data_IF_572480427194
#
_entry.id   IF_572480427194
#
_cell.length_a   1.000
_cell.length_b   1.000
_cell.length_c   1.000
_cell.angle_alpha   90.00
_cell.angle_beta   90.00
_cell.angle_gamma   90.00
#
_symmetry.space_group_name_H-M   'P 1'
#
loop_
_entity.id
_entity.type
_entity.pdbx_description
1 polymer ?
#
# COMPACT_ATOMS: atom_id res chain seq x y z
N UNK A 1 15.26 21.77 -7.21
CA UNK A 1 14.34 22.27 -6.48
C UNK A 1 13.29 21.45 -5.92
N UNK A 2 13.14 21.40 -4.65
CA UNK A 2 11.60 20.69 -4.19
C UNK A 2 10.80 21.40 -3.65
N UNK A 3 10.14 22.54 -4.21
CA UNK A 3 9.24 23.32 -3.90
C UNK A 3 8.15 23.27 -4.45
N UNK A 4 7.56 22.57 -4.66
CA UNK A 4 6.15 22.38 -5.79
C UNK A 4 5.35 21.10 -4.46
N UNK A 5 3.97 21.78 -4.43
CA UNK A 5 3.60 20.63 -4.03
C UNK A 5 1.94 20.01 -4.16
N UNK A 6 1.49 19.57 -4.02
CA UNK A 6 -0.23 19.03 -4.87
C UNK A 6 -0.66 19.22 -3.35
N UNK A 7 -2.04 20.13 -3.85
CA UNK A 7 -2.85 20.49 -2.35
C UNK A 7 -4.51 20.36 -3.22
N UNK A 8 -5.60 20.00 -2.24
CA UNK A 8 -6.82 19.66 -2.49
C UNK A 8 -7.72 20.98 -1.69
N UNK A 9 -8.88 21.23 -2.15
CA UNK A 9 -9.96 22.13 -2.13
C UNK A 9 -11.23 21.18 -1.41
N UNK A 10 -11.50 21.79 -0.23
CA UNK A 10 -12.77 20.91 -0.18
C UNK A 10 -13.93 22.06 0.44
N UNK A 11 -15.07 21.77 0.56
CA UNK A 11 -16.03 22.30 0.60
C UNK A 11 -16.20 22.30 2.51
N UNK A 12 -17.18 23.10 3.13
CA UNK A 12 -17.02 23.04 4.21
C UNK A 12 -17.77 21.87 5.31
N UNK A 13 -18.23 21.02 4.04
CA UNK A 13 -18.65 19.92 4.93
C UNK A 13 -17.33 18.53 5.04
N UNK A 14 -16.55 19.15 4.01
CA UNK A 14 -15.17 18.13 3.89
C UNK A 14 -15.25 17.59 2.77
N UNK A 15 -16.17 17.93 1.81
CA UNK A 15 -16.24 16.91 0.45
C UNK A 15 -14.93 17.55 -0.26
N UNK A 16 -13.87 16.88 -1.09
CA UNK A 16 -12.82 17.11 -1.87
C UNK A 16 -13.58 17.26 -3.53
N UNK A 17 -12.65 18.81 -3.75
CA UNK A 17 -13.80 19.07 -5.41
C UNK A 17 -13.14 19.83 -6.24
N UNK A 18 -12.21 19.83 -5.54
CA UNK A 18 -10.77 20.15 -6.80
C UNK A 18 -9.04 19.56 -5.89
N UNK A 19 -8.07 19.33 -6.79
CA UNK A 19 -7.10 18.66 -7.25
C UNK A 19 -6.38 19.62 -7.69
N UNK A 20 -4.96 20.17 -7.25
CA UNK A 20 -3.91 21.24 -7.98
C UNK A 20 -2.65 20.85 -7.51
N UNK A 21 -1.63 21.14 -8.40
CA UNK A 21 -0.63 21.20 -8.04
C UNK A 21 -0.41 22.91 -8.16
N UNK A 22 0.91 23.07 -7.14
CA UNK A 22 1.36 24.46 -6.70
C UNK A 22 2.95 24.85 -5.82
N UNK A 23 3.00 25.88 -6.14
CA UNK A 23 3.94 26.39 -4.91
C UNK A 23 4.20 27.65 -4.77
N UNK A 24 4.49 28.00 -3.50
CA UNK A 24 4.31 29.36 -2.49
C UNK A 24 2.90 28.93 -2.15
N UNK A 25 1.93 30.26 -2.16
CA UNK A 25 0.83 30.84 -1.75
C UNK A 25 -0.39 30.27 -2.80
N UNK A 26 0.14 29.46 -3.73
CA UNK A 26 -1.19 29.27 -4.75
C UNK A 26 -2.18 28.46 -4.71
N UNK A 27 -1.95 27.38 -3.75
CA UNK A 27 -3.37 27.14 -3.25
C UNK A 27 -4.37 27.69 -2.20
N UNK A 28 -4.19 28.73 -1.72
CA UNK A 28 -5.03 29.91 -1.27
C UNK A 28 -5.35 31.22 -1.97
N UNK A 29 -4.69 30.55 -3.59
CA UNK A 29 -5.10 31.79 -4.31
C UNK A 29 -6.96 31.34 -4.53
N UNK A 30 -7.57 32.45 -4.75
CA UNK A 30 -9.11 31.93 -5.43
C UNK A 30 -9.39 32.37 -7.05
N UNK A 31 -10.32 31.59 -7.27
CA UNK A 31 -10.19 31.75 -9.01
C UNK A 31 -9.53 30.84 -9.46
N UNK A 32 -9.87 29.61 -10.47
CA UNK A 32 -9.70 28.37 -11.30
C UNK A 32 -10.33 28.28 -12.15
N UNK A 33 -11.65 27.99 -11.98
CA UNK A 33 -12.39 27.96 -13.26
C UNK A 33 -14.03 28.30 -12.76
N UNK A 34 -14.71 28.57 -13.53
CA UNK A 34 -16.19 29.10 -13.37
C UNK A 34 -17.11 27.75 -12.27
N UNK A 35 -16.32 26.44 -12.65
CA UNK A 35 -17.24 25.61 -11.89
C UNK A 35 -16.50 25.36 -10.80
N UNK A 36 -15.05 25.64 -10.29
CA UNK A 36 -14.42 25.56 -8.93
C UNK A 36 -14.94 26.59 -8.23
N UNK A 37 -14.88 28.08 -8.56
CA UNK A 37 -15.57 29.30 -7.79
C UNK A 37 -16.99 29.24 -7.84
N UNK A 38 -18.02 28.60 -8.82
CA UNK A 38 -19.05 28.50 -8.18
C UNK A 38 -19.66 27.37 -7.03
N UNK A 39 -18.77 26.41 -7.01
CA UNK A 39 -18.60 25.14 -5.39
C UNK A 39 -18.00 26.13 -4.39
N UNK A 40 -16.88 27.02 -4.57
CA UNK A 40 -15.73 27.92 -3.56
C UNK A 40 -17.12 29.12 -3.08
N UNK A 41 -17.88 29.40 -3.52
CA UNK A 41 -18.80 30.46 -3.62
C UNK A 41 -19.95 29.84 -2.34
N UNK A 42 -20.29 28.86 -2.82
CA UNK A 42 -21.53 28.16 -2.71
C UNK A 42 -21.58 27.54 -1.26
N UNK A 43 -20.43 26.86 -1.48
CA UNK A 43 -20.47 25.41 -0.36
C UNK A 43 -19.12 25.76 0.25
N UNK A 44 -18.28 26.65 0.55
CA UNK A 44 -16.95 26.73 1.00
C UNK A 44 -16.21 26.25 0.14
N UNK A 45 -14.38 26.78 0.83
CA UNK A 45 -13.50 26.58 0.15
C UNK A 45 -12.47 26.37 1.22
N UNK A 46 -12.11 25.40 1.14
CA UNK A 46 -10.86 25.11 2.45
C UNK A 46 -9.49 24.44 1.69
N UNK A 47 -8.31 24.53 1.55
CA UNK A 47 -7.63 24.28 1.05
C UNK A 47 -6.85 23.48 2.56
N UNK A 48 -6.13 22.44 1.98
CA UNK A 48 -5.03 21.44 2.48
C UNK A 48 -3.72 21.55 1.44
N UNK A 49 -2.89 20.90 2.07
CA UNK A 49 -1.49 20.80 1.22
C UNK A 49 -1.75 18.81 1.31
N UNK A 50 -1.90 18.43 0.25
CA UNK A 50 -1.69 16.85 0.19
C UNK A 50 -0.21 16.00 0.24
N UNK A 51 0.45 16.88 -0.60
CA UNK A 51 1.75 16.23 -0.58
C UNK A 51 2.48 17.54 -1.06
N UNK A 52 3.79 17.58 -0.53
CA UNK A 52 5.06 18.53 -0.27
C UNK A 52 6.31 18.00 -1.12
N UNK A 53 6.92 19.16 -0.77
CA UNK A 53 8.84 18.56 -1.14
C UNK A 53 8.94 18.21 -2.18
N UNK A 54 8.05 18.51 -3.00
CA UNK A 54 8.06 17.59 -4.85
C UNK A 54 8.57 18.56 -5.85
N UNK A 55 9.33 18.02 -6.73
CA UNK A 55 9.79 18.23 -8.17
C UNK A 55 8.47 18.81 -8.74
N UNK A 56 8.65 19.46 -9.48
CA UNK A 56 7.22 20.30 -10.33
C UNK A 56 7.08 18.85 -11.49
N UNK A 57 7.99 17.87 -11.75
CA UNK A 57 7.64 16.78 -12.54
C UNK A 57 6.77 15.64 -11.58
N UNK A 58 7.58 15.18 -9.95
CA UNK A 58 6.41 14.44 -9.39
C UNK A 58 4.98 15.36 -9.24
N UNK A 59 5.24 16.73 -8.62
CA UNK A 59 3.83 16.81 -8.57
C UNK A 59 3.09 17.34 -9.76
N UNK A 60 3.63 17.29 -10.56
CA UNK A 60 2.58 17.06 -11.84
C UNK A 60 1.77 16.08 -12.63
N UNK A 61 2.52 14.79 -11.78
CA UNK A 61 2.30 13.71 -12.34
C UNK A 61 1.42 13.08 -11.05
N UNK A 62 1.39 13.24 -9.57
CA UNK A 62 0.62 13.38 -8.37
C UNK A 62 -0.83 13.78 -9.07
N UNK A 63 -0.63 15.08 -9.67
CA UNK A 63 -2.02 15.63 -9.38
C UNK A 63 -2.95 15.33 -10.88
N UNK A 64 -1.94 15.03 -11.93
CA UNK A 64 -2.39 14.22 -13.07
C UNK A 64 -3.55 12.72 -12.39
N UNK A 65 -2.81 12.16 -12.07
CA UNK A 65 -2.82 10.79 -10.96
C UNK A 65 -4.65 11.04 -10.22
N UNK A 66 -3.98 12.21 -9.34
CA UNK A 66 -5.72 11.57 -8.72
C UNK A 66 -7.07 12.52 -9.45
N UNK A 67 -6.34 12.90 -10.28
CA UNK A 67 -7.09 13.90 -10.93
C UNK A 67 -8.16 12.61 -12.03
N UNK A 68 -7.47 11.98 -12.34
CA UNK A 68 -7.86 10.76 -13.05
C UNK A 68 -8.91 9.53 -12.43
N UNK A 69 -8.08 9.24 -11.15
CA UNK A 69 -8.82 8.10 -9.82
C UNK A 69 -9.60 9.08 -9.23
N UNK A 70 -10.36 10.00 -9.29
CA UNK A 70 -10.93 10.72 -8.33
C UNK A 70 -12.14 10.40 -8.19
N UNK A 71 -12.75 9.96 -9.35
CA UNK A 71 -14.44 9.52 -9.67
C UNK A 71 -14.08 7.65 -8.93
N UNK A 72 -13.12 6.78 -8.97
CA UNK A 72 -13.03 5.73 -8.43
C UNK A 72 -13.03 5.58 -7.34
N UNK A 73 -12.64 6.64 -6.11
CA UNK A 73 -12.47 6.87 -5.22
C UNK A 73 -13.44 7.66 -4.89
N UNK A 74 -14.81 7.85 -5.30
CA UNK A 74 -15.77 8.57 -4.89
C UNK A 74 -15.83 9.73 -4.90
N UNK A 75 -14.62 10.69 -5.89
CA UNK A 75 -15.06 12.38 -5.44
C UNK A 75 -15.43 13.05 -7.36
N UNK A 76 -15.71 13.90 -7.48
CA UNK A 76 -16.40 14.08 -8.80
C UNK A 76 -15.59 15.77 -8.28
N UNK A 77 -14.53 16.09 -9.28
CA UNK A 77 -13.52 17.20 -9.19
C UNK A 77 -13.73 17.76 -10.70
N UNK A 78 -13.93 19.63 -9.87
CA UNK A 78 -13.80 20.51 -11.10
C UNK A 78 -13.04 20.92 -11.65
N UNK A 79 -11.84 19.75 -12.04
CA UNK A 79 -10.94 20.05 -13.03
C UNK A 79 -10.54 18.65 -13.89
N UNK A 80 -11.89 17.76 -13.53
CA UNK A 80 -11.87 16.62 -14.59
C UNK A 80 -12.61 17.05 -15.29
N UNK A 81 -11.68 17.20 -16.99
CA UNK A 81 -12.39 17.62 -18.14
C UNK A 81 -12.14 19.20 -18.24
N UNK A 82 -11.05 19.93 -18.93
CA UNK A 82 -10.84 20.29 -20.20
C UNK A 82 -9.31 20.28 -20.23
N UNK A 83 -8.62 19.31 -21.19
CA UNK A 83 -7.70 19.50 -22.03
C UNK A 83 -7.42 17.94 -22.85
N UNK A 84 -7.76 17.59 -24.01
CA UNK A 84 -7.54 16.47 -24.77
C UNK A 84 -7.97 14.74 -24.81
N UNK A 85 -7.97 14.29 -25.83
CA UNK A 85 -8.29 12.96 -25.96
C UNK A 85 -6.93 12.51 -25.62
N UNK A 86 -5.74 12.68 -25.30
CA UNK A 86 -4.48 11.98 -24.66
C UNK A 86 -4.28 11.12 -24.44
N UNK A 87 -4.21 9.77 -25.04
CA UNK A 87 -3.65 8.92 -23.94
C UNK A 87 -2.81 9.20 -22.72
N UNK A 88 -3.47 8.14 -21.59
CA UNK A 88 -2.91 8.43 -20.32
C UNK A 88 -1.27 8.41 -20.82
N UNK A 89 -0.31 9.37 -20.10
CA UNK A 89 1.27 9.45 -19.91
C UNK A 89 1.75 8.11 -19.36
N UNK A 90 0.73 7.36 -18.85
CA UNK A 90 1.64 6.36 -17.59
C UNK A 90 0.72 5.06 -17.43
N UNK A 91 0.90 4.07 -17.69
CA UNK A 91 0.34 2.82 -17.22
C UNK A 91 -0.68 2.73 -16.14
N UNK A 92 -1.81 1.83 -16.08
CA UNK A 92 -2.33 1.93 -14.26
C UNK A 92 -1.01 1.43 -13.33
N UNK A 93 -0.23 0.69 -14.01
CA UNK A 93 1.20 0.14 -13.17
C UNK A 93 1.88 1.42 -12.22
N UNK A 94 2.05 2.42 -13.46
CA UNK A 94 3.39 3.68 -12.65
C UNK A 94 2.35 4.45 -11.95
N UNK A 95 1.07 5.04 -12.47
CA UNK A 95 0.17 5.50 -11.72
C UNK A 95 -0.10 4.40 -10.32
N UNK A 96 -0.03 3.07 -9.65
CA UNK A 96 -0.30 2.90 -8.86
C UNK A 96 1.19 2.45 -8.10
N UNK A 97 2.07 2.71 -8.63
CA UNK A 97 3.96 2.84 -8.22
C UNK A 97 4.09 4.04 -7.44
N UNK A 98 3.16 5.28 -8.37
CA UNK A 98 3.62 6.32 -8.02
C UNK A 98 2.76 6.76 -6.60
N UNK A 99 1.24 6.62 -6.58
CA UNK A 99 0.83 6.42 -5.63
C UNK A 99 1.22 5.85 -4.17
N UNK A 100 1.96 4.58 -4.42
CA UNK A 100 2.61 3.91 -3.51
C UNK A 100 3.48 4.63 -2.74
N UNK A 101 4.94 5.46 -3.56
CA UNK A 101 5.80 5.69 -3.50
C UNK A 101 5.47 7.16 -2.62
N UNK A 102 4.48 7.57 -3.34
CA UNK A 102 4.31 9.02 -2.51
C UNK A 102 2.96 9.18 -1.02
N UNK A 103 2.31 7.83 -1.01
CA UNK A 103 1.92 8.07 0.25
C UNK A 103 3.39 7.92 1.09
N UNK A 104 4.46 6.76 1.03
CA UNK A 104 5.37 6.34 1.80
C UNK A 104 6.96 7.34 2.05
N UNK A 105 6.30 8.52 1.28
CA UNK A 105 7.36 10.08 0.84
C UNK A 105 6.73 10.96 2.18
N UNK A 106 5.61 11.09 2.32
CA UNK A 106 4.61 11.80 3.90
C UNK A 106 4.92 11.20 5.13
N UNK A 107 5.29 9.65 5.34
CA UNK A 107 5.75 9.68 6.42
C UNK A 107 7.28 9.70 6.75
N UNK A 108 7.82 9.52 5.73
CA UNK A 108 9.44 10.23 6.29
C UNK A 108 9.72 11.46 6.15
N UNK A 109 9.26 12.33 5.33
CA UNK A 109 9.53 13.69 5.72
C UNK A 109 8.58 14.33 6.93
N UNK A 110 7.71 13.86 7.71
CA UNK A 110 7.39 14.26 9.13
C UNK A 110 8.01 14.49 10.17
N UNK A 111 9.51 13.52 10.01
CA UNK A 111 10.30 13.38 10.81
C UNK A 111 11.84 14.51 11.23
N UNK A 112 11.56 15.58 10.24
CA UNK A 112 13.06 16.19 9.48
C UNK A 112 12.86 17.86 10.24
N UNK A 113 11.45 18.20 10.90
CA UNK A 113 11.55 19.44 10.95
C UNK A 113 11.16 19.91 11.93
N UNK A 114 11.52 21.17 13.34
CA UNK A 114 12.38 21.23 14.62
C UNK A 114 11.08 22.17 15.11
N UNK A 115 11.42 21.74 16.75
CA UNK A 115 11.31 22.52 17.67
C UNK A 115 10.07 23.24 17.84
N UNK A 116 8.65 22.98 18.85
CA UNK A 116 8.18 24.22 19.51
C UNK A 116 7.17 22.96 20.33
N UNK A 117 7.28 23.19 21.64
CA UNK A 117 6.49 22.04 22.55
C UNK A 117 5.52 21.72 22.49
N UNK A 118 4.69 20.50 21.85
CA UNK A 118 3.68 19.99 21.73
C UNK A 118 4.22 18.11 21.67
N UNK A 119 3.44 17.78 22.57
CA UNK A 119 3.50 16.08 22.91
C UNK A 119 3.52 14.93 21.67
N UNK A 120 4.75 14.17 22.11
CA UNK A 120 5.30 13.38 20.97
C UNK A 120 4.19 12.29 20.19
N UNK A 121 3.39 12.59 19.43
CA UNK A 121 3.06 11.87 18.02
C UNK A 121 3.93 10.39 17.81
N UNK A 122 4.64 10.29 18.07
CA UNK A 122 5.62 8.64 17.57
C UNK A 122 5.16 8.00 16.52
N UNK A 123 5.84 7.18 16.07
CA UNK A 123 6.48 6.10 16.07
C UNK A 123 5.36 5.13 16.53
N UNK A 124 4.26 4.75 15.82
CA UNK A 124 3.22 3.71 16.69
C UNK A 124 3.86 2.34 16.65
N UNK A 125 4.69 1.93 18.09
CA UNK A 125 5.12 0.80 18.50
C UNK A 125 3.76 0.12 19.28
N UNK A 126 3.32 -1.05 18.35
CA UNK A 126 2.10 -1.62 18.37
C UNK A 126 2.51 -2.69 18.99
N UNK A 127 2.25 -2.08 20.43
CA UNK A 127 1.59 -3.46 21.26
C UNK A 127 1.17 -4.50 21.02
N UNK A 128 2.00 -5.50 20.02
CA UNK A 128 1.23 -6.93 19.78
C UNK A 128 0.79 -7.72 20.86
N UNK A 129 1.08 -7.40 22.45
CA UNK A 129 0.76 -8.19 23.22
C UNK A 129 -1.08 -7.75 23.66
N UNK A 130 -1.73 -6.37 22.60
CA UNK A 130 -2.93 -6.21 23.24
C UNK A 130 -3.80 -7.25 22.31
N UNK A 131 -4.48 -8.05 23.29
CA UNK A 131 -5.39 -8.96 22.88
C UNK A 131 -6.38 -8.17 21.60
N UNK A 132 -6.60 -7.06 21.51
CA UNK A 132 -7.33 -6.49 20.42
C UNK A 132 -6.48 -6.31 19.17
N UNK A 133 -5.18 -6.42 19.20
CA UNK A 133 -4.48 -6.41 17.79
C UNK A 133 -4.26 -7.75 17.40
N UNK A 134 -4.44 -9.32 18.32
CA UNK A 134 -4.75 -10.29 17.96
C UNK A 134 -5.81 -10.84 17.38
N UNK A 135 -6.84 -10.00 18.14
CA UNK A 135 -8.09 -10.34 17.60
C UNK A 135 -8.75 -9.64 15.91
N UNK A 136 -8.15 -8.55 15.39
CA UNK A 136 -8.46 -7.61 14.42
C UNK A 136 -7.69 -8.21 13.43
N UNK A 137 -6.15 -8.68 13.69
CA UNK A 137 -5.12 -9.82 13.04
C UNK A 137 -6.02 -11.27 12.70
N UNK A 138 -6.42 -11.92 13.34
CA UNK A 138 -7.14 -12.93 13.13
C UNK A 138 -8.19 -12.87 12.36
N UNK A 139 -8.85 -11.66 12.08
CA UNK A 139 -9.89 -11.55 11.34
C UNK A 139 -9.62 -10.87 10.45
N UNK A 140 -8.64 -10.32 9.88
CA UNK A 140 -7.84 -10.08 8.79
C UNK A 140 -7.50 -11.31 7.86
N UNK A 141 -6.96 -12.50 8.61
CA UNK A 141 -6.56 -13.67 8.17
C UNK A 141 -7.90 -14.27 7.65
N UNK A 142 -9.16 -14.33 8.39
CA UNK A 142 -10.28 -15.01 7.58
C UNK A 142 -10.85 -13.87 6.34
N UNK A 143 -10.40 -12.63 6.41
CA UNK A 143 -11.05 -11.71 5.74
C UNK A 143 -10.07 -12.07 4.03
N UNK A 144 -8.56 -12.54 4.47
CA UNK A 144 -7.90 -13.02 3.63
C UNK A 144 -8.23 -13.96 2.65
N UNK A 145 -8.80 -15.13 3.62
CA UNK A 145 -9.26 -16.46 3.54
C UNK A 145 -10.36 -16.42 2.56
N UNK A 146 -11.35 -15.98 2.31
CA UNK A 146 -12.42 -15.54 2.02
C UNK A 146 -12.61 -14.77 0.61
N UNK A 147 -12.12 -13.36 0.76
CA UNK A 147 -11.89 -12.65 -0.15
C UNK A 147 -10.90 -12.91 -1.60
N UNK A 148 -9.87 -13.80 -1.68
CA UNK A 148 -8.75 -14.37 -1.82
C UNK A 148 -9.21 -15.03 -3.09
N UNK A 149 -8.68 -15.04 -4.14
CA UNK A 149 -8.72 -16.40 -5.38
C UNK A 149 -7.67 -17.22 -5.04
N UNK A 150 -8.00 -18.35 -5.52
CA UNK A 150 -7.27 -19.70 -4.99
C UNK A 150 -5.78 -19.31 -5.20
N UNK A 151 -5.45 -18.44 -6.52
CA UNK A 151 -4.29 -18.45 -7.36
C UNK A 151 -3.59 -17.63 -6.07
N UNK A 152 -4.23 -16.60 -5.51
CA UNK A 152 -3.66 -15.39 -4.77
C UNK A 152 -3.09 -16.01 -3.23
N UNK A 153 -4.16 -17.28 -2.72
CA UNK A 153 -3.45 -17.42 -1.50
C UNK A 153 -2.34 -18.79 -1.81
N UNK A 154 -2.29 -19.23 -3.03
CA UNK A 154 -1.07 -20.20 -3.84
C UNK A 154 -0.17 -19.13 -3.16
N UNK A 155 -0.28 -18.08 -4.01
CA UNK A 155 1.26 -17.59 -4.18
C UNK A 155 1.69 -16.68 -3.35
N UNK A 156 0.52 -16.57 -2.57
CA UNK A 156 0.88 -15.89 -1.06
C UNK A 156 1.78 -17.33 -0.25
N UNK A 157 1.07 -17.93 0.23
CA UNK A 157 1.36 -19.09 0.56
C UNK A 157 3.26 -19.94 0.60
N UNK A 158 3.38 -19.62 -0.78
CA UNK A 158 4.68 -19.52 -1.52
C UNK A 158 5.75 -18.60 -0.85
N UNK A 159 4.78 -16.79 -0.89
CA UNK A 159 6.06 -16.20 -0.62
C UNK A 159 6.15 -16.41 0.91
N UNK A 160 5.10 -16.28 1.90
CA UNK A 160 5.12 -16.85 3.01
C UNK A 160 5.98 -17.80 3.66
N UNK A 161 6.04 -18.67 2.94
CA UNK A 161 6.91 -20.12 2.69
C UNK A 161 8.22 -19.77 2.79
N UNK A 162 9.06 -18.99 1.64
CA UNK A 162 9.75 -18.54 1.10
C UNK A 162 10.78 -17.76 2.87
N UNK A 163 9.75 -16.64 3.01
CA UNK A 163 10.33 -15.67 4.19
C UNK A 163 10.36 -16.58 5.37
N UNK A 164 9.51 -17.51 6.07
CA UNK A 164 9.53 -18.16 7.17
C UNK A 164 11.02 -19.48 6.77
N UNK A 165 11.30 -20.03 5.98
CA UNK A 165 12.20 -20.65 5.77
C UNK A 165 14.06 -20.42 5.38
N UNK A 166 13.66 -19.00 4.57
CA UNK A 166 15.06 -18.94 3.93
C UNK A 166 15.61 -17.72 4.53
N UNK A 167 14.52 -16.69 4.89
CA UNK A 167 14.48 -14.87 5.01
C UNK A 167 15.05 -14.82 6.86
N UNK A 168 16.48 -14.08 6.59
CA UNK A 168 16.80 -13.58 8.24
C UNK A 168 16.45 -12.01 7.65
N UNK A 169 15.96 -11.82 7.01
CA UNK A 169 15.46 -10.22 6.64
C UNK A 169 14.03 -10.66 6.62
N UNK A 170 13.57 -8.91 6.11
CA UNK A 170 11.91 -9.35 6.36
C UNK A 170 11.50 -9.07 4.68
N UNK A 171 12.40 -9.33 3.81
CA UNK A 171 12.58 -9.52 2.19
C UNK A 171 12.41 -10.70 1.94
N UNK A 172 11.41 -10.72 0.46
CA UNK A 172 11.80 -11.91 -0.13
C UNK A 172 11.70 -11.71 -1.74
N UNK A 173 12.45 -12.41 -2.36
CA UNK A 173 12.71 -12.29 -3.67
C UNK A 173 11.98 -13.59 -4.35
N UNK A 174 11.29 -13.63 -5.59
CA UNK A 174 10.64 -14.82 -6.07
C UNK A 174 10.63 -14.37 -7.06
N UNK A 175 10.68 -15.63 -8.16
CA UNK A 175 11.27 -15.75 -9.60
C UNK A 175 9.38 -15.53 -10.09
N UNK A 176 9.23 -14.85 -10.92
CA UNK A 176 7.86 -14.50 -11.66
C UNK A 176 7.82 -16.08 -12.63
N UNK A 177 8.60 -16.45 -13.16
CA UNK A 177 9.00 -17.61 -14.12
C UNK A 177 8.85 -19.48 -12.95
N UNK A 178 9.49 -18.95 -12.00
CA UNK A 178 9.74 -20.29 -11.02
C UNK A 178 7.69 -20.38 -10.78
N UNK A 179 7.42 -19.53 -10.18
CA UNK A 179 5.80 -19.44 -9.73
C UNK A 179 5.29 -19.80 -10.68
N UNK A 180 5.25 -18.93 -12.38
CA UNK A 180 4.43 -19.27 -13.66
C UNK A 180 4.29 -20.95 -13.28
N UNK A 181 5.82 -21.70 -13.57
CA UNK A 181 5.69 -22.95 -13.37
C UNK A 181 4.91 -24.05 -12.37
N UNK A 182 5.49 -23.73 -11.14
CA UNK A 182 4.86 -24.04 -9.90
C UNK A 182 3.40 -23.93 -10.09
N UNK A 183 2.71 -23.30 -10.54
CA UNK A 183 1.45 -23.70 -10.12
C UNK A 183 0.28 -23.51 -11.37
N UNK A 184 1.38 -23.75 -12.43
CA UNK A 184 0.89 -23.93 -13.75
C UNK A 184 -0.23 -22.46 -14.61
N UNK A 185 0.21 -21.33 -14.01
CA UNK A 185 -0.17 -20.48 -14.56
C UNK A 185 0.58 -19.13 -15.37
N UNK A 186 -0.33 -18.84 -16.70
CA UNK A 186 0.90 -17.52 -16.86
C UNK A 186 1.61 -16.83 -16.18
N UNK A 187 2.66 -16.28 -16.62
CA UNK A 187 3.33 -15.11 -15.93
C UNK A 187 2.61 -13.90 -15.79
N UNK A 188 2.22 -13.95 -16.94
CA UNK A 188 0.73 -12.34 -16.50
C UNK A 188 -0.33 -12.76 -15.85
N UNK A 189 -0.92 -13.57 -15.58
CA UNK A 189 -2.08 -13.89 -14.49
C UNK A 189 -0.88 -13.92 -12.83
N UNK A 190 -0.04 -14.54 -12.88
CA UNK A 190 0.72 -14.22 -11.19
C UNK A 190 1.04 -12.62 -11.50
N UNK A 191 1.24 -11.96 -12.17
CA UNK A 191 1.80 -10.38 -12.17
C UNK A 191 0.66 -9.85 -11.70
N UNK A 192 -0.81 -10.61 -11.87
CA UNK A 192 -1.95 -9.46 -12.17
C UNK A 192 -2.32 -9.95 -10.82
N UNK A 193 -2.22 -10.91 -10.52
CA UNK A 193 -2.94 -11.46 -9.20
C UNK A 193 -2.14 -11.05 -8.13
N UNK A 194 -0.94 -10.76 -8.07
CA UNK A 194 -0.05 -10.10 -7.19
C UNK A 194 -0.06 -8.73 -6.88
N UNK A 195 -0.27 -7.94 -8.13
CA UNK A 195 -0.40 -6.54 -7.97
C UNK A 195 -1.90 -6.05 -7.37
N UNK A 196 -3.07 -7.31 -8.12
CA UNK A 196 -4.16 -7.22 -7.27
C UNK A 196 -4.76 -7.38 -6.01
N UNK A 197 -3.67 -8.18 -5.24
CA UNK A 197 -3.96 -8.46 -4.04
C UNK A 197 -3.56 -8.00 -2.79
N UNK A 198 -2.41 -7.14 -3.13
CA UNK A 198 -1.47 -6.71 -2.38
C UNK A 198 -2.27 -5.79 -1.36
N UNK A 199 -3.50 -4.59 -1.88
CA UNK A 199 -4.27 -3.21 -1.04
C UNK A 199 -5.01 -4.30 0.61
N UNK A 200 -5.09 -5.67 -0.08
CA UNK A 200 -5.83 -6.58 0.49
C UNK A 200 -5.21 -6.76 2.26
N UNK A 201 -4.12 -6.86 1.56
CA UNK A 201 -3.13 -7.73 3.15
C UNK A 201 -3.13 -6.77 3.70
N UNK A 202 -3.84 -5.27 3.80
CA UNK A 202 -3.59 -4.12 5.13
C UNK A 202 -4.16 -4.74 6.15
N UNK A 203 -3.63 -4.50 7.15
CA UNK A 203 -4.27 -4.53 8.72
C UNK A 203 -5.43 -3.66 8.89
N UNK A 204 -6.78 -3.91 9.10
CA UNK A 204 -7.53 -2.63 9.07
C UNK A 204 -7.90 -3.00 11.02
N UNK A 205 -7.56 -2.04 11.99
CA UNK A 205 -7.49 -1.78 13.66
C UNK A 205 -8.73 -0.94 13.40
N UNK A 206 -9.77 -1.85 13.95
CA UNK A 206 -10.57 -0.12 15.07
C UNK A 206 -10.21 -0.20 15.82
N UNK A 207 -9.54 1.41 16.26
CA UNK A 207 -9.89 1.97 17.46
C UNK A 207 -10.73 2.67 17.65
N UNK A 208 -11.17 3.33 18.99
CA UNK A 208 -12.40 3.94 19.51
C UNK A 208 -12.67 5.36 18.51
N UNK A 209 -13.40 5.46 17.62
CA UNK A 209 -13.33 6.03 16.53
C UNK A 209 -12.72 6.29 15.36
N UNK A 210 -11.82 5.46 14.75
CA UNK A 210 -11.15 5.76 14.02
C UNK A 210 -10.74 4.92 13.40
N UNK A 211 -10.37 4.53 12.00
CA UNK A 211 -10.02 3.65 11.78
C UNK A 211 -8.61 3.25 10.54
N UNK A 212 -7.45 2.95 11.69
CA UNK A 212 -6.16 2.90 11.02
C UNK A 212 -5.91 1.62 10.66
N UNK A 213 -5.55 1.74 8.94
CA UNK A 213 -4.31 1.02 8.02
C UNK A 213 -2.87 0.90 8.53
N UNK A 214 -2.85 -0.55 8.54
CA UNK A 214 -1.86 -1.46 8.73
C UNK A 214 -0.74 -2.38 7.89
N UNK A 215 -0.37 -1.32 6.89
CA UNK A 215 0.43 -2.44 5.98
C UNK A 215 1.04 -3.59 5.82
N UNK A 216 0.67 -4.34 6.18
CA UNK A 216 1.56 -5.64 6.20
C UNK A 216 3.36 -5.80 5.53
N UNK A 217 2.97 -5.83 4.27
CA UNK A 217 3.94 -5.82 3.13
C UNK A 217 4.52 -3.67 3.21
N UNK A 218 5.61 -3.87 3.43
CA UNK A 218 6.28 -2.33 3.09
C UNK A 218 6.45 -2.04 1.50
N UNK A 219 7.08 -2.74 0.83
CA UNK A 219 7.27 -2.34 -0.43
C UNK A 219 7.33 -3.70 -1.57
N UNK A 220 6.34 -3.38 -2.88
CA UNK A 220 6.74 -4.38 -3.87
C UNK A 220 7.48 -4.09 -4.66
N UNK A 221 8.49 -4.87 -5.65
CA UNK A 221 9.24 -4.02 -6.61
C UNK A 221 9.05 -5.47 -7.61
N UNK A 222 8.68 -5.14 -8.80
CA UNK A 222 8.76 -5.72 -9.67
C UNK A 222 9.70 -5.49 -10.86
N UNK A 223 10.67 -6.55 -11.28
CA UNK A 223 11.29 -6.11 -12.21
C UNK A 223 11.10 -7.41 -13.33
N UNK A 224 11.52 -7.40 -14.22
CA UNK A 224 10.72 -8.38 -15.84
C UNK A 224 10.66 -10.05 -15.31
N UNK A 225 11.33 -10.39 -14.32
CA UNK A 225 11.44 -11.73 -14.19
C UNK A 225 11.22 -11.80 -12.30
N UNK A 226 11.32 -11.29 -11.84
CA UNK A 226 11.53 -10.96 -9.79
C UNK A 226 10.31 -10.15 -9.26
N UNK A 227 10.17 -11.00 -8.38
CA UNK A 227 9.38 -10.08 -7.30
C UNK A 227 10.10 -9.55 -6.12
N UNK A 228 10.18 -8.58 -5.45
CA UNK A 228 11.19 -8.54 -4.69
C UNK A 228 9.98 -7.50 -3.89
N UNK A 229 9.57 -8.27 -2.22
CA UNK A 229 8.49 -7.97 -1.61
C UNK A 229 9.12 -8.01 -0.02
N UNK A 230 9.30 -6.86 0.19
CA UNK A 230 9.78 -6.28 1.51
C UNK A 230 8.59 -6.48 2.35
N UNK A 231 8.54 -6.90 3.88
CA UNK A 231 7.33 -6.85 4.92
C UNK A 231 7.72 -5.97 6.41
N UNK A 232 6.99 -5.51 6.51
CA UNK A 232 7.13 -4.30 7.98
C UNK A 232 7.73 -5.47 9.31
N UNK A 233 9.10 -4.87 10.30
CA UNK A 233 9.25 -5.38 11.06
C UNK A 233 8.79 -5.96 12.38
N UNK A 234 7.53 -4.68 12.54
CA UNK A 234 6.51 -5.00 13.52
C UNK A 234 5.80 -6.33 12.94
N UNK A 235 5.56 -6.71 12.11
CA UNK A 235 4.74 -8.04 11.42
C UNK A 235 5.50 -9.12 11.54
N UNK A 236 7.02 -9.05 11.82
CA UNK A 236 7.57 -10.45 11.61
C UNK A 236 7.41 -11.57 12.60
N UNK A 237 6.48 -11.75 13.71
CA UNK A 237 5.84 -12.44 14.31
C UNK A 237 4.25 -13.02 14.15
N UNK A 238 3.90 -11.97 12.88
CA UNK A 238 2.55 -12.86 12.68
C UNK A 238 2.48 -13.50 11.36
N UNK A 239 3.54 -13.74 10.66
CA UNK A 239 3.39 -14.34 9.66
C UNK A 239 3.52 -15.44 9.60
N UNK A 240 4.24 -16.17 10.80
CA UNK A 240 3.78 -17.50 10.96
C UNK A 240 2.14 -17.87 10.96
N UNK A 241 1.79 -17.25 12.30
CA UNK A 241 0.49 -17.27 11.59
C UNK A 241 -0.67 -16.98 10.90
N UNK A 242 -0.03 -16.58 10.09
CA UNK A 242 -0.51 -16.28 8.69
C UNK A 242 -0.18 -17.25 7.89
N UNK A 243 0.85 -17.79 7.67
CA UNK A 243 1.10 -18.95 7.17
C UNK A 243 0.07 -20.14 7.75
N UNK A 244 0.12 -20.53 8.70
CA UNK A 244 -0.89 -21.41 9.41
C UNK A 244 -2.08 -21.18 8.93
N UNK A 245 -2.53 -20.37 8.72
CA UNK A 245 -3.91 -19.84 8.45
C UNK A 245 -4.34 -20.20 6.76
N UNK A 246 -3.10 -19.90 6.06
CA UNK A 246 -3.43 -20.02 4.54
C UNK A 246 -3.00 -21.28 4.07
N UNK A 247 -1.76 -21.90 4.88
CA UNK A 247 -1.67 -23.59 3.95
C UNK A 247 -2.69 -24.33 4.00
N UNK A 248 -3.13 -24.42 5.07
CA UNK A 248 -4.63 -25.72 4.78
C UNK A 248 -5.42 -25.22 3.93
N UNK A 249 -5.39 -24.18 3.66
CA UNK A 249 -6.21 -23.46 2.09
C UNK A 249 -5.63 -23.68 0.61
N UNK A 250 -4.31 -23.66 0.69
CA UNK A 250 -3.36 -23.64 -0.72
C UNK A 250 -3.96 -24.96 -1.09
N UNK A 251 -3.69 -24.93 -2.60
CA UNK A 251 -3.75 -26.61 -3.96
C UNK A 251 -2.99 -27.28 -3.48
N UNK A 252 -3.80 -28.30 -3.85
CA UNK A 252 -2.83 -29.29 -3.62
C UNK A 252 -1.20 -29.43 -4.56
N UNK A 253 -1.23 -28.53 -5.50
CA UNK A 253 -0.19 -28.44 -6.53
C UNK A 253 0.74 -27.87 -5.88
N UNK A 254 0.64 -27.18 -4.38
CA UNK A 254 1.84 -26.79 -3.96
C UNK A 254 2.03 -28.04 -2.41
N UNK A 255 1.58 -29.10 -2.44
CA UNK A 255 1.50 -30.18 -1.62
C UNK A 255 3.30 -30.20 -1.27
N UNK A 256 3.88 -31.47 -2.58
CA UNK A 256 5.43 -31.05 -2.90
C UNK A 256 6.10 -29.82 -2.50
N UNK A 257 5.78 -28.51 -2.48
CA UNK A 257 6.92 -27.63 -2.51
C UNK A 257 6.53 -26.97 -0.86
N UNK A 258 5.56 -27.49 -0.29
CA UNK A 258 5.40 -26.82 0.82
C UNK A 258 6.45 -28.19 1.96
N UNK A 259 5.87 -29.26 1.45
CA UNK A 259 6.62 -30.46 2.32
C UNK A 259 7.54 -30.50 2.44
N UNK A 260 8.66 -30.05 1.38
CA UNK A 260 10.43 -29.66 0.86
C UNK A 260 10.19 -28.50 2.15
N UNK A 261 9.80 -27.43 1.69
CA UNK A 261 10.13 -25.75 2.57
C UNK A 261 9.66 -25.87 3.96
N UNK A 262 8.97 -26.90 4.28
CA UNK A 262 8.30 -26.89 5.64
C UNK A 262 9.29 -27.68 6.57
N UNK A 263 10.02 -29.10 5.86
CA UNK A 263 11.71 -29.80 6.42
C UNK A 263 12.58 -28.43 6.75
N UNK A 264 13.06 -27.92 5.45
CA UNK A 264 13.34 -26.67 6.14
C UNK A 264 13.82 -25.72 6.73
N UNK A 265 12.30 -25.56 6.94
CA UNK A 265 12.13 -24.72 8.26
C UNK A 265 12.29 -24.89 9.73
N UNK A 266 11.54 -26.34 9.75
CA UNK A 266 11.43 -27.27 11.18
C UNK A 266 13.19 -27.23 11.05
N UNK A 267 14.12 -28.05 10.50
CA UNK A 267 15.92 -27.86 10.45
C UNK A 267 16.41 -26.66 10.60
N UNK A 268 15.75 -25.55 10.13
CA UNK A 268 16.33 -24.28 10.58
C UNK A 268 16.05 -24.31 12.12
N UNK A 269 14.99 -24.23 12.98
CA UNK A 269 14.40 -23.85 13.88
C UNK A 269 15.32 -24.90 15.22
N UNK A 270 15.35 -26.19 14.87
CA UNK A 270 15.99 -27.05 15.67
C UNK A 270 17.82 -26.76 15.55
N UNK A 271 18.17 -26.24 14.58
CA UNK A 271 19.50 -25.30 14.36
C UNK A 271 19.56 -24.21 15.59
N UNK A 272 18.63 -23.54 15.30
CA UNK A 272 18.68 -22.29 16.50
C UNK A 272 17.87 -22.85 17.60
N UNK A 273 17.68 -23.77 18.02
CA UNK A 273 17.41 -23.95 19.35
C UNK A 273 18.51 -24.99 20.07
N UNK A 274 19.63 -25.06 19.09
CA UNK A 274 20.42 -25.42 19.73
C UNK A 274 21.77 -24.67 20.12
N UNK A 275 21.32 -23.54 18.98
CA UNK A 275 22.35 -22.63 19.67
C UNK A 275 21.77 -21.59 20.96
N UNK A 276 20.97 -21.47 21.48
CA UNK A 276 20.37 -20.58 22.17
C UNK A 276 20.65 -21.79 23.69
#
# INVERSE_FOLDING_TARGET
MYDYYVYGHYTDDGTLFYIGKGRGDRHLQIGRNSAHDRIATRKGCNSKILFRDLSEKEALLIEDTMVWNAEEIGFILTNQMLGNNDEPLLSDQEVMTILAYTFYRKDANMNNNKSETLQHRGDVFLDLSSEVINREYEKNIYRILEESTQIQLDVLCVILTILISYSNSLCVEVSISKLSKLLDVSKNDIQKNLISFYPNLDLECKEIGDYKRFPVIKEIICDNETFSISFYEHYANLMVPLYNGIHGKSSSILEDYLAEHTQLYNDRQDILDKIN
#
